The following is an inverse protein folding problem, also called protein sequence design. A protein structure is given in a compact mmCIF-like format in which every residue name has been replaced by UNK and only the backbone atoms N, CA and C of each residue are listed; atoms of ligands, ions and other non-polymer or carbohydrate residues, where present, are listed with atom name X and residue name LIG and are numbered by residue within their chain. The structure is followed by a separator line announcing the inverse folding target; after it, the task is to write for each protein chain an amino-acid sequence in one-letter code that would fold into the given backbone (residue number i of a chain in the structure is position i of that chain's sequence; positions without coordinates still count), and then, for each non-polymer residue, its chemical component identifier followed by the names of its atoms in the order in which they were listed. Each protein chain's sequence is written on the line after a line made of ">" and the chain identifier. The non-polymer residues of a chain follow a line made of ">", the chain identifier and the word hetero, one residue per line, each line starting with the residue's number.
data_IF_929288358656
#
_entry.id   IF_929288358656
#
_cell.length_a   1.000
_cell.length_b   1.000
_cell.length_c   1.000
_cell.angle_alpha   90.00
_cell.angle_beta   90.00
_cell.angle_gamma   90.00
#
_symmetry.space_group_name_H-M   'P 1'
#
loop_
_entity.id
_entity.type
_entity.pdbx_description
1 polymer ?
#
# COMPACT_ATOMS: atom_id res chain seq x y z
N UNK A 1 4.41 13.49 -6.79
CA UNK A 1 3.86 12.98 -5.92
C UNK A 1 2.85 11.87 -6.23
N UNK A 2 1.84 11.46 -6.22
CA UNK A 2 1.29 9.99 -7.31
C UNK A 2 2.26 9.18 -7.99
N UNK A 3 2.03 9.80 -8.94
CA UNK A 3 2.85 9.51 -10.35
C UNK A 3 4.27 9.24 -10.28
N UNK A 4 4.93 10.14 -9.78
CA UNK A 4 6.29 9.97 -9.49
C UNK A 4 6.59 9.08 -8.25
N UNK A 5 5.59 8.33 -7.37
CA UNK A 5 5.78 7.32 -6.48
C UNK A 5 5.50 6.01 -7.29
N UNK A 6 4.57 6.28 -8.01
CA UNK A 6 4.50 5.07 -8.51
C UNK A 6 5.15 4.85 -10.12
N UNK A 7 5.89 5.52 -10.25
CA UNK A 7 7.18 5.30 -11.55
C UNK A 7 8.59 4.95 -10.34
N UNK A 8 8.86 5.78 -9.41
CA UNK A 8 10.17 5.01 -8.68
C UNK A 8 9.97 3.92 -7.90
N UNK A 9 8.81 3.15 -7.57
CA UNK A 9 8.12 2.21 -7.36
C UNK A 9 8.42 0.68 -8.54
N UNK A 10 7.57 0.80 -9.89
CA UNK A 10 8.00 0.32 -10.84
C UNK A 10 9.69 0.32 -11.11
N UNK A 11 10.30 1.04 -11.47
CA UNK A 11 11.57 1.28 -12.07
C UNK A 11 12.33 0.54 -10.72
N UNK A 12 11.94 0.44 -9.53
CA UNK A 12 12.57 -0.26 -8.55
C UNK A 12 11.82 -2.14 -8.71
N UNK A 13 10.73 -2.41 -9.00
CA UNK A 13 10.40 -3.63 -8.62
C UNK A 13 10.82 -4.30 -9.60
N UNK A 14 10.18 -4.00 -10.74
CA UNK A 14 9.87 -4.43 -12.26
C UNK A 14 11.32 -5.36 -12.11
N UNK A 15 12.31 -4.81 -11.64
CA UNK A 15 13.97 -5.58 -12.08
C UNK A 15 13.70 -6.92 -11.00
N UNK A 16 13.37 -6.91 -10.04
CA UNK A 16 13.11 -8.32 -9.50
C UNK A 16 12.06 -9.54 -9.52
N UNK A 17 10.94 -8.64 -10.69
CA UNK A 17 10.29 -9.50 -11.50
C UNK A 17 10.55 -10.09 -12.70
N UNK A 18 11.43 -9.98 -13.10
CA UNK A 18 12.42 -10.19 -14.21
C UNK A 18 12.27 -11.99 -14.13
N UNK A 19 12.80 -12.81 -12.99
CA UNK A 19 13.02 -14.07 -12.78
C UNK A 19 11.49 -14.47 -12.38
N UNK A 20 10.36 -14.26 -12.21
CA UNK A 20 8.82 -14.61 -12.08
C UNK A 20 8.19 -15.08 -13.47
N UNK A 21 9.06 -14.03 -14.44
CA UNK A 21 8.30 -13.50 -15.83
C UNK A 21 9.28 -14.66 -16.70
N UNK A 22 10.69 -15.41 -16.58
CA UNK A 22 11.26 -15.84 -17.73
C UNK A 22 11.39 -17.46 -16.57
N UNK A 23 11.73 -17.63 -15.59
CA UNK A 23 11.26 -18.61 -15.17
C UNK A 23 10.56 -19.76 -15.52
N UNK A 24 11.01 -21.13 -15.83
CA UNK A 24 10.26 -21.99 -15.98
C UNK A 24 9.31 -22.99 -14.93
N UNK A 25 9.65 -22.42 -13.64
CA UNK A 25 9.22 -23.05 -12.30
C UNK A 25 8.14 -22.28 -11.82
N UNK A 26 8.15 -21.03 -12.46
CA UNK A 26 6.96 -19.55 -11.85
C UNK A 26 6.14 -19.43 -13.09
N UNK A 27 4.83 -19.06 -12.62
CA UNK A 27 3.69 -18.53 -13.61
C UNK A 27 3.78 -16.91 -13.81
N UNK A 28 4.03 -16.58 -14.67
CA UNK A 28 3.73 -15.09 -15.17
C UNK A 28 2.98 -14.00 -14.25
N UNK A 29 2.16 -14.88 -13.95
CA UNK A 29 0.84 -14.26 -13.07
C UNK A 29 1.10 -13.74 -12.10
N UNK A 30 2.37 -14.29 -11.16
CA UNK A 30 2.85 -14.02 -9.90
C UNK A 30 3.93 -12.68 -10.21
N UNK A 31 4.66 -12.67 -11.35
CA UNK A 31 4.89 -10.68 -11.71
C UNK A 31 4.14 -10.29 -11.94
N UNK A 32 2.86 -10.24 -12.33
CA UNK A 32 1.94 -9.32 -12.85
C UNK A 32 1.15 -8.41 -11.48
N UNK A 33 1.27 -10.07 -10.38
CA UNK A 33 0.58 -9.58 -9.14
C UNK A 33 1.65 -8.71 -8.47
N UNK A 34 2.71 -9.20 -8.27
CA UNK A 34 3.68 -8.37 -7.79
C UNK A 34 3.48 -6.97 -8.18
N UNK A 35 3.79 -6.26 -9.32
CA UNK A 35 3.89 -5.09 -10.16
C UNK A 35 2.36 -4.36 -9.74
N UNK A 36 1.52 -4.72 -9.93
CA UNK A 36 -0.16 -4.23 -9.30
C UNK A 36 0.08 -4.36 -8.24
N UNK A 37 0.17 -5.13 -7.36
CA UNK A 37 0.26 -4.88 -5.80
C UNK A 37 1.42 -3.91 -5.60
N UNK A 38 2.31 -3.31 -6.13
CA UNK A 38 3.28 -2.49 -5.55
C UNK A 38 2.59 -1.06 -6.44
N UNK A 39 2.01 -0.96 -7.20
CA UNK A 39 1.47 0.32 -7.54
C UNK A 39 0.18 0.20 -6.50
N UNK A 40 -0.27 -0.79 -6.39
CA UNK A 40 -1.77 -0.26 -5.27
C UNK A 40 -1.06 0.21 -3.70
N UNK A 41 0.17 -0.50 -3.05
CA UNK A 41 0.83 -0.29 -2.02
C UNK A 41 1.49 1.23 -2.43
N UNK A 42 2.16 1.23 -3.24
CA UNK A 42 2.85 3.18 -3.50
C UNK A 42 1.53 4.01 -3.50
N UNK A 43 0.46 3.85 -3.95
CA UNK A 43 -0.67 4.95 -3.70
C UNK A 43 -1.59 4.67 -2.44
N UNK A 44 -0.81 3.84 -1.61
CA UNK A 44 -1.59 3.71 -0.13
C UNK A 44 -2.07 4.53 0.66
N UNK A 45 -0.75 4.75 1.15
CA UNK A 45 -0.12 5.93 2.10
C UNK A 45 -0.79 7.81 1.58
N UNK A 46 -1.09 7.55 0.28
CA UNK A 46 -1.32 9.15 -0.37
C UNK A 46 -3.11 9.41 0.15
N UNK A 47 -3.47 7.89 0.80
CA UNK A 47 -5.08 8.23 1.17
C UNK A 47 -4.85 8.63 2.40
N UNK A 48 -4.18 8.67 3.32
CA UNK A 48 -3.91 8.92 4.56
C UNK A 48 -3.47 10.31 4.67
N UNK A 49 -3.02 11.22 3.98
CA UNK A 49 -3.18 12.74 3.93
C UNK A 49 -4.11 13.35 4.41
N UNK A 50 -4.61 14.01 5.74
CA UNK A 50 -5.75 14.26 5.74
C UNK A 50 -6.46 15.93 5.07
N UNK A 51 -6.19 15.93 3.68
CA UNK A 51 -6.97 17.19 3.23
C UNK A 51 -8.05 16.28 1.83
N UNK A 52 -8.52 16.83 1.00
CA UNK A 52 -9.12 16.23 -0.47
C UNK A 52 -7.59 15.75 -1.32
N UNK A 53 -7.31 14.65 -0.96
CA UNK A 53 -5.81 14.93 -1.68
C UNK A 53 -5.77 14.85 -3.24
N UNK A 54 -5.01 15.12 -4.27
CA UNK A 54 -5.21 15.51 -5.33
C UNK A 54 -5.98 13.98 -6.16
N UNK A 55 -5.66 13.09 -5.66
CA UNK A 55 -6.54 11.81 -5.94
C UNK A 55 -8.40 11.76 -5.61
N UNK A 56 -8.88 13.14 -5.03
CA UNK A 56 -9.80 12.93 -4.66
C UNK A 56 -10.53 13.99 -6.30
N UNK A 57 -9.74 14.93 -6.69
CA UNK A 57 -10.20 15.52 -7.45
C UNK A 57 -9.74 15.40 -8.87
N UNK A 58 -8.26 14.72 -9.15
CA UNK A 58 -8.25 13.82 -10.27
C UNK A 58 -9.02 12.26 -10.52
N UNK A 59 -8.94 11.25 -9.60
CA UNK A 59 -9.42 10.28 -9.35
C UNK A 59 -10.55 9.94 -8.19
N UNK A 60 -11.84 10.39 -8.62
CA UNK A 60 -12.61 10.31 -7.45
C UNK A 60 -13.01 9.23 -7.05
N UNK A 61 -13.26 7.85 -8.05
CA UNK A 61 -13.98 6.81 -7.78
C UNK A 61 -12.49 5.87 -6.88
N UNK A 62 -11.30 5.97 -7.24
CA UNK A 62 -10.05 5.59 -6.42
C UNK A 62 -10.47 5.86 -5.05
N UNK A 63 -10.75 7.56 -4.97
CA UNK A 63 -10.59 8.22 -3.45
C UNK A 63 -11.78 7.22 -2.52
N UNK A 64 -13.04 7.64 -3.50
CA UNK A 64 -14.25 7.06 -2.26
C UNK A 64 -14.07 5.36 -2.12
N UNK A 65 -13.13 4.69 -3.11
CA UNK A 65 -12.96 3.25 -2.36
C UNK A 65 -11.71 3.23 -1.06
N UNK A 66 -10.85 4.25 -1.34
CA UNK A 66 -9.64 4.25 -0.19
C UNK A 66 -10.15 5.07 0.91
N UNK A 67 -11.14 5.85 1.18
CA UNK A 67 -11.62 6.46 2.36
C UNK A 67 -12.03 5.31 3.47
N UNK A 68 -13.23 4.09 2.84
CA UNK A 68 -13.51 3.34 3.80
C UNK A 68 -12.37 1.87 4.14
N UNK A 69 -11.30 1.84 3.40
CA UNK A 69 -9.95 1.36 3.30
C UNK A 69 -9.30 1.31 4.88
N UNK A 70 -9.11 2.71 4.65
CA UNK A 70 -8.36 4.11 5.89
C UNK A 70 -8.85 4.00 7.43
N UNK A 71 -10.43 4.13 6.76
CA UNK A 71 -10.87 3.76 8.20
C UNK A 71 -10.74 2.35 8.59
N UNK A 72 -10.73 0.86 7.82
CA UNK A 72 -10.86 -0.11 8.70
C UNK A 72 -9.29 0.15 8.85
N UNK A 73 -8.20 0.49 8.26
CA UNK A 73 -6.75 0.13 8.76
C UNK A 73 -6.52 1.02 9.89
N UNK A 74 -7.25 2.37 10.06
CA UNK A 74 -7.25 3.01 11.76
C UNK A 74 -8.09 2.31 12.46
N UNK A 75 -8.96 1.44 11.84
CA UNK A 75 -9.77 0.93 12.89
C UNK A 75 -8.66 -0.51 13.67
N UNK A 76 -7.89 -1.25 12.61
CA UNK A 76 -6.92 -2.26 12.98
C UNK A 76 -6.50 -1.77 13.99
N UNK A 77 -5.77 -0.70 13.47
CA UNK A 77 -4.59 0.67 14.80
C UNK A 77 -5.44 0.38 16.06
N UNK A 78 -6.37 0.92 15.98
CA UNK A 78 -7.11 0.90 17.48
C UNK A 78 -7.06 0.33 18.51
N UNK A 79 -7.49 -1.24 17.60
CA UNK A 79 -7.90 -2.30 17.95
C UNK A 79 -6.85 -3.23 18.97
N UNK A 80 -5.51 -2.93 17.89
CA UNK A 80 -4.63 -3.55 18.69
C UNK A 80 -3.99 -2.80 19.83
N UNK A 81 -4.63 -1.19 20.10
CA UNK A 81 -4.16 -0.27 21.20
C UNK A 81 -2.68 -0.08 21.23
N UNK A 82 -2.19 0.58 19.42
CA UNK A 82 -1.15 0.45 19.35
C UNK A 82 -1.55 2.16 19.51
N UNK A 83 -2.05 2.67 19.14
CA UNK A 83 -2.10 4.06 19.68
C UNK A 83 -2.10 5.09 20.74
N UNK A 84 -1.63 4.00 21.67
CA UNK A 84 -1.06 4.57 23.48
C UNK A 84 0.40 4.23 23.14
N UNK A 85 0.42 2.89 23.05
CA UNK A 85 1.73 2.53 22.40
C UNK A 85 2.73 3.30 21.75
N UNK A 86 2.10 3.89 20.41
CA UNK A 86 3.40 4.98 19.99
C UNK A 86 2.57 6.24 19.54
N UNK A 87 3.23 7.20 19.91
CA UNK A 87 2.74 8.41 20.42
C UNK A 87 2.18 8.89 18.60
N UNK A 88 1.17 7.81 18.21
CA UNK A 88 0.48 8.22 17.07
C UNK A 88 -0.46 9.50 17.21
N UNK A 89 -0.12 10.85 17.17
CA UNK A 89 -1.22 11.94 17.17
C UNK A 89 -2.03 11.52 15.88
N UNK A 90 -3.45 11.84 16.19
CA UNK A 90 -4.74 11.58 14.87
C UNK A 90 -5.13 13.00 14.54
N UNK A 91 -3.73 14.10 15.35
CA UNK A 91 -4.78 15.81 14.88
C UNK A 91 -4.29 15.76 13.88
N UNK A 92 -4.90 16.48 12.33
CA UNK A 92 -4.90 16.55 11.32
C UNK A 92 -4.67 18.28 11.53
N UNK A 93 -3.37 18.58 12.01
CA UNK A 93 -2.83 19.56 11.68
C UNK A 93 -2.01 19.46 10.53
N UNK A 94 -1.92 20.77 9.00
CA UNK A 94 -1.76 20.85 7.66
C UNK A 94 -0.24 19.50 7.83
N UNK A 95 0.58 19.15 8.39
CA UNK A 95 1.74 18.79 7.92
C UNK A 95 2.15 17.22 8.41
N UNK A 96 1.24 16.73 8.99
CA UNK A 96 1.68 15.88 9.73
C UNK A 96 0.98 14.07 8.72
N UNK A 97 1.90 13.61 8.70
CA UNK A 97 1.75 12.29 8.26
C UNK A 97 0.84 10.95 8.97
N UNK A 98 -0.25 10.38 8.08
CA UNK A 98 -1.11 9.59 8.72
C UNK A 98 -0.76 8.11 9.34
N UNK A 99 -0.99 7.43 10.00
CA UNK A 99 -0.60 6.16 10.50
C UNK A 99 -0.27 5.50 9.01
N UNK A 100 -0.21 5.36 8.20
CA UNK A 100 0.24 4.73 7.19
C UNK A 100 1.72 4.71 6.81
N UNK A 101 1.92 6.22 7.17
CA UNK A 101 3.39 6.47 7.47
C UNK A 101 4.43 6.29 8.19
N UNK A 102 3.92 4.79 9.04
CA UNK A 102 4.64 4.55 9.99
C UNK A 102 5.34 2.92 9.46
N UNK A 103 6.54 2.70 10.17
CA UNK A 103 6.72 1.22 9.42
C UNK A 103 5.35 -0.09 9.91
N UNK A 104 4.80 0.47 11.43
CA UNK A 104 4.06 -0.81 11.88
C UNK A 104 2.50 -0.85 11.18
N UNK A 105 2.71 1.06 10.36
CA UNK A 105 1.26 1.14 9.55
C UNK A 105 1.48 0.62 8.64
N UNK A 106 2.42 0.19 7.64
CA UNK A 106 2.65 -0.24 6.07
C UNK A 106 2.55 -1.63 6.54
N UNK A 107 3.00 -2.40 7.57
CA UNK A 107 2.37 -4.29 8.12
C UNK A 107 1.09 -3.93 7.87
N UNK A 108 0.64 -3.51 8.97
CA UNK A 108 -1.25 -3.74 9.64
C UNK A 108 -1.42 -3.27 7.49
N UNK A 109 -1.55 -1.93 7.41
CA UNK A 109 -2.22 -1.56 6.14
C UNK A 109 -1.87 -2.82 5.29
N UNK A 110 -0.85 -3.32 4.28
CA UNK A 110 -0.35 -4.36 4.11
C UNK A 110 -1.00 -5.91 4.10
N UNK A 111 -1.04 -6.05 5.58
CA UNK A 111 -1.67 -7.34 6.18
C UNK A 111 -3.40 -7.48 5.66
N UNK A 112 -3.80 -5.91 6.32
CA UNK A 112 -5.62 -5.64 5.71
C UNK A 112 -5.67 -6.47 4.49
N UNK A 113 -5.28 -5.44 3.79
CA UNK A 113 -5.44 -5.01 2.45
C UNK A 113 -4.95 -6.89 1.10
N UNK A 114 -4.24 -7.33 2.05
CA UNK A 114 -3.81 -8.89 1.25
C UNK A 114 -5.09 -9.42 1.96
N UNK A 115 -5.87 -9.39 3.23
CA UNK A 115 -6.66 -10.06 3.45
C UNK A 115 -7.99 -10.03 2.83
N UNK A 116 -7.94 -8.78 2.72
CA UNK A 116 -9.33 -8.15 1.76
C UNK A 116 -9.28 -8.32 0.49
N UNK A 117 -8.25 -8.53 0.16
CA UNK A 117 -8.02 -8.77 -1.86
C UNK A 117 -8.11 -10.48 -2.03
N UNK A 118 -7.55 -10.82 -0.88
CA UNK A 118 -7.79 -12.28 -0.85
C UNK A 118 -8.99 -12.87 -1.00
N UNK A 119 -9.54 -12.56 0.52
CA UNK A 119 -10.68 -12.90 0.72
C UNK A 119 -12.56 -12.61 -0.36
N UNK A 120 -12.20 -11.73 -1.41
CA UNK A 120 -12.74 -10.82 -2.15
C UNK A 120 -12.55 -11.81 -3.46
N UNK A 121 -11.11 -12.01 -4.05
CA UNK A 121 -10.60 -12.26 -4.86
C UNK A 121 -11.36 -14.01 -4.94
N UNK A 122 -11.37 -14.65 -3.64
CA UNK A 122 -11.47 -16.27 -3.51
C UNK A 122 -13.38 -16.16 -3.46
N UNK A 123 -13.87 -15.57 -3.33
CA UNK A 123 -15.50 -15.65 -3.88
C UNK A 123 -15.36 -15.22 -5.48
N UNK A 124 -14.84 -14.70 -6.68
CA UNK A 124 -14.22 -14.66 -7.80
C UNK A 124 -14.01 -15.55 -8.28
N UNK A 125 -13.16 -15.84 -8.01
CA UNK A 125 -11.51 -17.01 -8.34
C UNK A 125 -11.09 -18.11 -7.16
N UNK A 126 -11.55 -19.37 -6.89
CA UNK A 126 -10.96 -20.34 -6.17
C UNK A 126 -9.89 -20.92 -5.86
N UNK A 127 -9.13 -20.46 -7.26
CA UNK A 127 -7.59 -20.97 -7.56
C UNK A 127 -6.49 -19.70 -6.84
N UNK A 128 -6.87 -19.15 -6.06
CA UNK A 128 -6.29 -18.34 -5.26
C UNK A 128 -5.31 -19.11 -4.12
N UNK A 129 -3.87 -19.46 -4.44
CA UNK A 129 -3.40 -20.60 -3.81
C UNK A 129 -2.40 -19.11 -2.60
N UNK A 130 -1.54 -19.58 -1.64
CA UNK A 130 -0.33 -19.49 -0.98
C UNK A 130 0.54 -18.51 -1.60
N UNK A 131 1.08 -19.26 -2.46
CA UNK A 131 2.14 -17.77 -3.21
C UNK A 131 1.78 -16.78 -3.51
N UNK A 132 0.49 -16.88 -4.22
CA UNK A 132 -0.23 -15.45 -5.43
C UNK A 132 -0.61 -14.64 -3.86
N UNK A 133 -0.99 -15.62 -2.81
CA UNK A 133 -0.99 -14.56 -1.20
C UNK A 133 0.11 -13.42 -0.74
N UNK A 134 1.57 -14.65 -0.90
CA UNK A 134 2.52 -14.15 -0.57
C UNK A 134 2.93 -13.18 -1.22
N UNK A 135 2.94 -13.13 -3.03
CA UNK A 135 3.68 -12.04 -3.43
C UNK A 135 2.81 -10.69 -3.57
N UNK A 136 1.54 -10.97 -3.69
CA UNK A 136 0.14 -9.96 -3.40
C UNK A 136 0.68 -9.00 -2.09
N UNK A 137 1.05 -10.13 -0.75
CA UNK A 137 1.52 -9.31 0.19
C UNK A 137 2.96 -8.33 0.16
N UNK A 138 3.70 -9.34 -0.47
CA UNK A 138 5.25 -8.56 -0.76
C UNK A 138 4.94 -7.41 -1.94
N UNK A 139 3.87 -7.73 -2.75
CA UNK A 139 3.89 -6.10 -3.74
C UNK A 139 3.31 -5.23 -2.93
N UNK A 140 2.60 -5.58 -2.35
CA UNK A 140 2.04 -4.25 -1.03
C UNK A 140 2.76 -3.19 -0.47
N UNK A 141 3.58 -4.50 0.12
CA UNK A 141 4.31 -3.80 1.11
C UNK A 141 5.60 -2.90 0.93
N UNK A 142 6.12 -3.81 -0.44
CA UNK A 142 7.21 -2.82 -0.90
C UNK A 142 6.83 -1.75 -1.58
N UNK A 143 5.62 -1.82 -2.28
CA UNK A 143 5.14 -0.24 -2.69
C UNK A 143 4.90 0.77 -1.91
N UNK A 144 4.77 0.33 -0.65
CA UNK A 144 4.18 1.35 -0.01
C UNK A 144 5.40 1.51 1.43
N UNK A 145 6.47 0.90 1.35
CA UNK A 145 7.61 0.83 1.78
C UNK A 145 8.42 2.19 1.00
N UNK A 146 8.20 1.89 -0.06
CA UNK A 146 9.15 2.66 -1.55
C UNK A 146 8.87 4.26 -1.20
N UNK A 147 7.37 3.89 -1.29
CA UNK A 147 6.35 5.37 -0.93
C UNK A 147 7.16 6.00 -0.34
N UNK A 148 7.19 5.65 1.56
CA UNK A 148 7.63 6.48 2.27
C UNK A 148 9.16 6.53 2.04
N UNK A 149 10.03 5.57 1.52
CA UNK A 149 11.67 6.03 1.42
C UNK A 149 11.64 7.07 0.35
N UNK A 150 10.94 7.18 -0.73
CA UNK A 150 10.93 8.71 -1.60
C UNK A 150 10.55 9.81 -0.63
N UNK A 151 9.31 9.79 0.09
CA UNK A 151 8.88 10.66 0.72
C UNK A 151 10.21 11.29 2.05
N UNK A 152 10.86 10.13 2.60
CA UNK A 152 11.82 11.10 3.35
C UNK A 152 12.94 11.41 2.75
N UNK A 153 13.13 11.38 1.13
CA UNK A 153 14.07 11.88 0.06
C UNK A 153 13.86 13.43 -0.36
N UNK A 154 12.28 13.54 -0.22
CA UNK A 154 11.83 15.03 -0.53
C UNK A 154 12.27 15.95 0.59
N UNK A 155 12.13 17.54 -0.13
CA UNK A 155 12.10 18.20 0.81
C UNK A 155 11.03 18.44 1.56
N UNK A 156 9.63 17.72 1.42
CA UNK A 156 8.55 17.96 2.57
C UNK A 156 8.54 16.93 3.31
N UNK A 157 9.11 15.96 3.32
CA UNK A 157 9.27 14.73 3.89
C UNK A 157 10.60 15.02 5.60
N UNK A 158 11.24 16.11 4.99
CA UNK A 158 12.01 16.07 5.81
C UNK A 158 12.06 17.66 6.85
N UNK A 159 10.77 18.29 6.37
CA UNK A 159 10.35 19.46 7.42
C UNK A 159 8.91 18.91 8.14
#
# INVERSE_FOLDING_TARGET
>A
MGKDHVSITLGTVFPFTIPLIFSDNSQPVYAFCVLVAAIIGSLTPDADSGGKPKLHYDFKIVYDIMVPLHKLIVFSFSFFNLKEKMNLEYVVEEQHRGVMHSPIGILISSFVLTLLTTTVGYFIYHGINATLIGFLFLGLISGQFLHLFEDSCTVSGIR
#
